data_IF_145014341944
#
_entry.id   IF_145014341944
#
_cell.length_a   1.000
_cell.length_b   1.000
_cell.length_c   1.000
_cell.angle_alpha   90.00
_cell.angle_beta   90.00
_cell.angle_gamma   90.00
#
_symmetry.space_group_name_H-M   'P 1'
#
loop_
_entity.id
_entity.type
_entity.pdbx_description
1 polymer ?
#
# COMPACT_ATOMS: atom_id res chain seq x y z
N UNK A 1 -6.77 -30.61 30.75
CA UNK A 1 -7.04 -29.56 31.23
C UNK A 1 -6.13 -28.53 30.85
N UNK A 2 -5.12 -28.55 31.82
CA UNK A 2 -3.84 -27.75 31.78
C UNK A 2 -3.31 -27.74 30.08
N UNK A 3 -3.26 -28.18 29.41
CA UNK A 3 -2.75 -28.26 27.83
C UNK A 3 -3.77 -27.27 26.79
N UNK A 4 -5.08 -27.52 26.76
CA UNK A 4 -5.87 -26.80 26.74
C UNK A 4 -5.80 -24.95 26.76
N UNK A 5 -5.56 -24.59 28.13
CA UNK A 5 -5.19 -23.20 28.34
C UNK A 5 -3.90 -22.89 27.36
N UNK A 6 -2.98 -23.67 27.69
CA UNK A 6 -1.73 -22.98 26.80
C UNK A 6 -2.03 -23.06 25.33
N UNK A 7 -2.78 -23.96 24.57
CA UNK A 7 -2.76 -23.78 22.97
C UNK A 7 -3.83 -22.72 23.06
N UNK A 8 -4.91 -22.45 24.16
CA UNK A 8 -5.91 -21.36 23.70
C UNK A 8 -4.32 -19.98 23.75
N UNK A 9 -4.06 -19.73 24.67
CA UNK A 9 -2.99 -18.72 24.86
C UNK A 9 -1.74 -18.56 23.59
N UNK A 10 -1.49 -19.70 22.96
CA UNK A 10 -0.72 -19.45 21.99
C UNK A 10 -1.37 -19.02 20.77
N UNK A 11 -2.43 -19.66 20.87
CA UNK A 11 -2.97 -19.07 19.47
C UNK A 11 -3.29 -17.31 19.80
N UNK A 12 -4.15 -17.12 20.72
CA UNK A 12 -4.19 -16.08 21.07
C UNK A 12 -3.08 -15.00 20.74
N UNK A 13 -1.68 -15.00 21.23
CA UNK A 13 -0.71 -14.63 20.84
C UNK A 13 -0.39 -14.29 19.74
N UNK A 14 -0.17 -15.61 18.93
CA UNK A 14 -0.16 -15.69 17.77
C UNK A 14 -1.43 -14.82 16.39
N UNK A 15 -2.90 -14.89 16.73
CA UNK A 15 -3.36 -14.01 16.52
C UNK A 15 -3.71 -12.31 16.64
N UNK A 16 -3.13 -12.04 17.93
CA UNK A 16 -2.57 -10.66 17.74
C UNK A 16 -1.16 -10.49 17.42
N UNK A 17 -1.31 -11.07 17.56
CA UNK A 17 0.28 -10.63 16.65
C UNK A 17 0.32 -10.50 15.26
N UNK A 18 -0.87 -11.77 14.48
CA UNK A 18 -1.04 -11.48 13.14
C UNK A 18 -1.68 -10.21 12.30
N UNK A 19 -2.50 -10.09 13.37
CA UNK A 19 -3.68 -8.54 13.25
C UNK A 19 -2.80 -7.34 13.29
N UNK A 20 -1.55 -7.72 14.74
CA UNK A 20 -0.65 -6.49 14.35
C UNK A 20 0.14 -5.92 12.96
N UNK A 21 0.15 -7.43 12.25
CA UNK A 21 0.88 -7.59 11.22
C UNK A 21 0.41 -7.07 9.43
N UNK A 22 -1.30 -6.12 10.34
CA UNK A 22 -2.25 -5.73 9.17
C UNK A 22 -1.47 -4.36 8.58
N UNK A 23 -0.75 -4.29 7.62
CA UNK A 23 -0.29 -3.57 6.72
C UNK A 23 -1.58 -2.58 6.41
N UNK A 24 -1.36 -1.03 7.11
CA UNK A 24 -2.05 -0.27 6.47
C UNK A 24 -1.77 0.48 5.07
N UNK A 25 -2.74 0.79 4.26
CA UNK A 25 -2.49 0.69 2.72
C UNK A 25 -1.78 2.42 3.11
N UNK A 26 -0.58 2.51 2.48
CA UNK A 26 -0.11 3.75 2.05
C UNK A 26 -0.55 4.59 0.99
N UNK A 27 -1.39 5.01 0.30
CA UNK A 27 -1.64 5.89 -0.65
C UNK A 27 -0.56 6.57 -1.53
N UNK A 28 -0.28 5.68 -2.87
CA UNK A 28 0.61 6.59 -3.32
C UNK A 28 2.24 5.60 -3.32
N UNK A 29 2.17 4.85 -2.64
CA UNK A 29 3.27 3.30 -2.51
C UNK A 29 2.41 2.29 -3.37
N UNK A 30 3.28 2.36 -4.56
CA UNK A 30 2.74 1.39 -5.57
C UNK A 30 3.65 0.45 -5.34
N UNK A 31 4.81 0.39 -4.62
CA UNK A 31 5.69 -0.99 -4.94
C UNK A 31 5.65 -1.80 -3.67
N UNK A 32 4.53 -1.05 -2.83
CA UNK A 32 4.93 -1.30 -1.01
C UNK A 32 6.14 -1.31 -0.29
N UNK A 33 7.26 -0.64 -0.81
CA UNK A 33 8.48 -0.25 0.19
C UNK A 33 8.35 0.63 0.90
N UNK A 34 6.99 1.29 1.09
CA UNK A 34 6.82 2.08 2.79
C UNK A 34 7.02 3.05 2.68
N UNK A 35 7.23 3.90 1.57
CA UNK A 35 7.86 5.03 1.11
C UNK A 35 6.77 5.62 0.42
N UNK A 36 6.40 6.89 -0.17
CA UNK A 36 6.02 7.45 -1.52
C UNK A 36 7.03 8.57 -1.48
N UNK A 37 7.86 8.27 -2.93
CA UNK A 37 8.87 8.64 -3.64
C UNK A 37 8.52 8.72 -4.89
N UNK A 38 9.69 9.26 -5.55
CA UNK A 38 10.08 9.42 -7.31
C UNK A 38 9.87 7.70 -8.23
N UNK A 39 9.90 6.96 -6.99
CA UNK A 39 10.43 5.10 -7.41
C UNK A 39 8.63 5.05 -7.89
N UNK A 40 7.72 5.26 -7.10
CA UNK A 40 6.42 4.80 -7.44
C UNK A 40 5.97 5.33 -8.55
N UNK A 41 6.03 6.98 -8.77
CA UNK A 41 5.59 7.89 -9.52
C UNK A 41 6.20 7.07 -10.90
N UNK A 42 7.65 6.72 -11.28
CA UNK A 42 8.17 6.30 -12.54
C UNK A 42 7.56 4.71 -12.50
N UNK A 43 7.14 4.11 -11.53
CA UNK A 43 6.21 2.74 -11.51
C UNK A 43 4.62 3.23 -12.18
N UNK A 44 3.86 3.93 -11.67
CA UNK A 44 2.88 4.22 -12.46
C UNK A 44 3.09 4.82 -13.40
N UNK A 45 3.47 5.76 -13.91
CA UNK A 45 4.03 5.89 -15.64
C UNK A 45 4.23 4.34 -16.06
N UNK A 46 5.28 3.71 -15.87
CA UNK A 46 5.28 2.79 -17.04
C UNK A 46 3.85 1.16 -16.72
N UNK A 47 3.81 1.25 -15.66
CA UNK A 47 2.38 0.38 -15.29
C UNK A 47 1.23 1.35 -16.54
N UNK A 48 0.81 2.80 -16.43
CA UNK A 48 -0.31 3.66 -17.35
C UNK A 48 0.38 3.52 -19.19
N UNK A 49 1.59 3.20 -19.33
CA UNK A 49 2.21 3.05 -20.16
C UNK A 49 2.39 1.57 -21.12
N UNK A 50 1.70 0.06 -20.10
CA UNK A 50 1.31 -1.15 -20.42
C UNK A 50 2.75 -1.58 -20.29
N UNK A 51 4.09 -1.04 -19.82
CA UNK A 51 5.24 -1.34 -19.95
C UNK A 51 5.89 -2.31 -18.34
N UNK A 52 4.67 -1.95 -17.64
CA UNK A 52 5.03 -2.58 -15.54
C UNK A 52 3.71 -3.11 -15.44
N UNK A 53 3.79 -3.89 -14.30
CA UNK A 53 2.99 -3.60 -13.06
C UNK A 53 3.14 -3.48 -11.98
N UNK A 54 2.06 -3.15 -11.02
CA UNK A 54 2.13 -2.62 -9.47
C UNK A 54 2.60 -3.72 -8.53
N UNK A 55 2.96 -3.62 -7.44
CA UNK A 55 2.98 -4.79 -6.31
C UNK A 55 1.40 -4.36 -5.11
N UNK A 56 1.51 -3.33 -5.46
CA UNK A 56 0.24 -2.33 -4.71
C UNK A 56 -0.57 -1.39 -5.39
N UNK A 57 -1.34 -2.30 -6.14
CA UNK A 57 -2.29 -0.95 -6.98
C UNK A 57 -3.15 -0.34 -6.16
N UNK A 58 -3.89 -1.35 -5.20
CA UNK A 58 -4.70 -0.69 -4.48
C UNK A 58 -4.37 0.43 -3.86
N UNK A 59 -3.04 0.89 -3.79
CA UNK A 59 -2.25 2.92 -3.08
C UNK A 59 -2.32 3.46 -4.27
N UNK A 60 -2.30 3.28 -5.49
CA UNK A 60 -2.52 4.09 -6.58
C UNK A 60 -3.32 5.01 -6.88
N UNK A 61 -4.88 4.88 -6.62
CA UNK A 61 -5.83 5.56 -6.89
C UNK A 61 -5.87 6.84 -5.77
N UNK A 62 -5.16 8.28 -6.41
CA UNK A 62 -4.50 9.35 -5.39
C UNK A 62 -6.00 9.92 -5.27
N UNK A 63 -6.85 10.54 -6.12
CA UNK A 63 -7.99 10.51 -6.14
C UNK A 63 -9.06 10.66 -5.93
N UNK A 64 -9.37 9.27 -5.37
CA UNK A 64 -10.37 8.33 -4.92
C UNK A 64 -11.30 8.51 -6.03
N UNK A 65 -11.51 8.12 -7.32
CA UNK A 65 -12.17 8.14 -7.87
C UNK A 65 -12.71 6.63 -8.31
N UNK A 66 -11.72 5.40 -8.06
CA UNK A 66 -11.67 4.10 -8.22
C UNK A 66 -11.01 3.76 -9.98
N UNK A 67 -10.36 4.78 -10.43
CA UNK A 67 -10.12 4.47 -11.85
C UNK A 67 -8.00 4.96 -11.20
N UNK A 68 -7.47 3.99 -12.25
CA UNK A 68 -6.17 4.24 -12.09
C UNK A 68 -5.78 4.81 -13.44
N UNK A 69 -5.86 5.95 -13.50
CA UNK A 69 -5.01 6.63 -14.61
C UNK A 69 -4.02 8.14 -14.28
N UNK A 70 -4.40 9.07 -15.62
CA UNK A 70 -3.25 10.32 -15.62
C UNK A 70 -3.94 10.76 -14.35
N UNK A 71 -4.86 11.01 -14.38
CA UNK A 71 -5.17 12.18 -12.96
C UNK A 71 -3.94 11.64 -11.53
N UNK A 72 -4.51 9.99 -11.15
CA UNK A 72 -3.44 10.12 -10.20
C UNK A 72 -1.66 9.73 -10.00
N UNK A 73 -1.49 9.73 -11.38
CA UNK A 73 -0.47 10.32 -11.61
C UNK A 73 0.33 11.71 -11.39
N UNK A 74 -0.97 12.60 -11.92
CA UNK A 74 -0.32 14.13 -11.35
C UNK A 74 -0.88 14.60 -10.08
N UNK A 75 -1.64 13.94 -9.47
CA UNK A 75 -1.36 14.35 -7.87
C UNK A 75 -0.30 13.14 -7.22
N UNK A 76 0.10 12.62 -7.62
CA UNK A 76 1.07 11.59 -6.99
C UNK A 76 2.46 13.02 -7.08
N UNK A 77 2.63 12.89 -8.61
CA UNK A 77 3.53 14.49 -8.73
C UNK A 77 3.80 16.06 -7.94
N UNK A 78 2.02 15.95 -7.88
CA UNK A 78 1.98 17.54 -6.95
C UNK A 78 2.58 17.18 -5.16
N UNK A 79 1.81 15.87 -4.98
CA UNK A 79 2.76 15.13 -3.50
C UNK A 79 4.23 15.28 -2.99
N UNK A 80 4.78 14.64 -4.12
CA UNK A 80 5.70 14.97 -4.14
C UNK A 80 6.89 15.92 -4.27
N UNK A 81 6.06 17.20 -5.32
CA UNK A 81 6.54 18.24 -4.99
C UNK A 81 5.87 19.27 -4.08
N UNK A 82 5.20 18.65 -3.01
CA UNK A 82 4.69 19.61 -1.77
C UNK A 82 3.91 20.40 -2.27
N UNK A 83 3.28 20.05 -3.28
CA UNK A 83 2.12 20.89 -4.00
C UNK A 83 0.65 21.17 -3.47
N UNK A 84 0.72 19.53 -3.03
CA UNK A 84 -0.48 18.88 -2.35
C UNK A 84 -0.45 18.12 -1.06
N UNK A 85 -1.37 17.80 -0.40
CA UNK A 85 -0.79 16.45 0.79
C UNK A 85 -1.77 15.50 0.39
#
# INVERSE_FOLDING_TARGET
MKYIYVLLIACLVIILGCIGYIRQPLKGDVNCDRRVSVTDLVILSRYLAEMDTMMCPGNADMNDDYVIDILDMDKLQRKLAGLEN
#
